data_IF_001813279813
#
_entry.id   IF_001813279813
#
_cell.length_a   1.000
_cell.length_b   1.000
_cell.length_c   1.000
_cell.angle_alpha   90.00
_cell.angle_beta   90.00
_cell.angle_gamma   90.00
#
_symmetry.space_group_name_H-M   'P 1'
#
loop_
_entity.id
_entity.type
_entity.pdbx_description
1 polymer ?
#
# COMPACT_ATOMS: atom_id res chain seq x y z
N UNK A 1 29.42 -10.62 15.39
CA UNK A 1 30.44 -11.12 14.22
C UNK A 1 30.14 -12.48 13.59
N UNK A 2 29.59 -13.20 13.91
CA UNK A 2 28.92 -14.44 13.56
C UNK A 2 27.92 -14.26 12.31
N UNK A 3 26.72 -13.30 12.59
CA UNK A 3 25.50 -12.81 12.32
C UNK A 3 25.63 -11.84 10.81
N UNK A 4 26.82 -11.22 11.28
CA UNK A 4 27.56 -10.12 10.14
C UNK A 4 28.19 -11.15 9.30
N UNK A 5 28.62 -12.18 9.42
CA UNK A 5 29.74 -13.14 8.36
C UNK A 5 28.31 -13.89 7.71
N UNK A 6 27.58 -13.99 8.26
CA UNK A 6 26.46 -14.48 7.62
C UNK A 6 25.39 -14.06 6.72
N UNK A 7 25.41 -12.46 7.19
CA UNK A 7 24.61 -11.59 6.73
C UNK A 7 25.62 -11.16 5.23
N UNK A 8 26.73 -10.73 5.26
CA UNK A 8 27.57 -10.80 4.21
C UNK A 8 27.71 -11.58 2.74
N UNK A 9 27.84 -13.00 3.78
CA UNK A 9 28.08 -14.40 2.69
C UNK A 9 26.34 -14.45 1.87
N UNK A 10 25.01 -14.05 2.71
CA UNK A 10 23.79 -13.94 1.86
C UNK A 10 23.34 -13.24 1.19
N UNK A 11 24.32 -12.18 1.41
CA UNK A 11 24.15 -11.06 0.42
C UNK A 11 24.92 -10.84 -0.84
N UNK A 12 25.89 -11.52 -0.74
CA UNK A 12 26.86 -11.97 -1.85
C UNK A 12 26.24 -12.86 -2.79
N UNK A 13 25.66 -14.04 -2.42
CA UNK A 13 24.75 -14.83 -2.65
C UNK A 13 23.48 -14.53 -3.83
N UNK A 14 22.74 -13.83 -2.95
CA UNK A 14 21.74 -13.07 -3.85
C UNK A 14 22.14 -11.80 -4.83
N UNK A 15 22.91 -11.52 -4.41
CA UNK A 15 23.35 -10.55 -5.51
C UNK A 15 23.73 -11.12 -6.81
N UNK A 16 24.63 -12.04 -6.33
CA UNK A 16 25.30 -13.21 -7.48
C UNK A 16 23.91 -14.08 -8.32
N UNK A 17 22.82 -14.13 -8.01
CA UNK A 17 21.55 -14.42 -8.15
C UNK A 17 20.95 -13.78 -8.93
N UNK A 18 20.90 -12.65 -8.43
CA UNK A 18 20.06 -11.71 -9.12
C UNK A 18 20.68 -11.23 -10.74
N UNK A 19 22.22 -10.79 -10.43
CA UNK A 19 23.33 -10.87 -11.82
C UNK A 19 22.60 -11.55 -12.98
N UNK A 20 22.85 -13.21 -12.79
CA UNK A 20 22.72 -14.42 -13.42
C UNK A 20 21.12 -14.10 -13.52
N UNK A 21 20.07 -14.04 -12.79
CA UNK A 21 18.93 -13.97 -13.32
C UNK A 21 18.68 -12.96 -14.39
N UNK A 22 18.94 -11.29 -14.33
CA UNK A 22 19.12 -10.58 -15.06
C UNK A 22 19.74 -10.67 -16.65
N UNK A 23 20.55 -11.51 -16.29
CA UNK A 23 21.28 -11.88 -17.43
C UNK A 23 20.32 -13.40 -18.35
N UNK A 24 19.95 -13.85 -17.60
CA UNK A 24 18.67 -15.13 -18.39
C UNK A 24 17.52 -14.27 -18.93
N UNK A 25 16.79 -13.23 -18.47
CA UNK A 25 15.63 -12.32 -18.29
C UNK A 25 15.64 -12.36 -20.35
N UNK A 26 14.30 -12.80 -20.40
CA UNK A 26 13.32 -12.07 -21.69
C UNK A 26 13.90 -10.93 -21.73
N UNK A 27 13.01 -10.22 -22.75
CA UNK A 27 13.03 -8.96 -23.28
C UNK A 27 11.46 -8.81 -22.86
N UNK A 28 11.57 -7.35 -21.86
CA UNK A 28 10.84 -7.37 -20.73
C UNK A 28 10.57 -5.47 -21.47
N UNK A 29 9.37 -4.98 -21.57
CA UNK A 29 9.23 -3.23 -21.71
C UNK A 29 10.11 -2.54 -20.57
N UNK A 30 10.08 -2.77 -19.53
CA UNK A 30 10.65 -2.33 -18.19
C UNK A 30 12.09 -2.08 -18.50
N UNK A 31 13.05 -2.85 -19.45
CA UNK A 31 14.24 -3.12 -19.60
C UNK A 31 14.79 -2.05 -20.61
N UNK A 32 13.91 -1.35 -21.54
CA UNK A 32 13.48 -0.32 -22.70
C UNK A 32 12.90 1.47 -21.99
N UNK A 33 12.34 1.19 -20.96
CA UNK A 33 11.32 2.08 -20.62
C UNK A 33 11.19 2.98 -19.87
N UNK A 34 11.90 3.91 -19.67
CA UNK A 34 12.27 5.20 -18.66
C UNK A 34 10.97 6.11 -18.35
N UNK A 35 10.44 6.18 -17.05
CA UNK A 35 9.48 7.17 -16.61
C UNK A 35 10.04 8.54 -16.53
N UNK A 36 9.46 9.42 -17.10
CA UNK A 36 10.16 10.67 -17.36
C UNK A 36 8.89 11.74 -15.96
N UNK A 37 9.19 12.16 -15.33
CA UNK A 37 8.28 13.14 -14.57
C UNK A 37 8.93 14.96 -14.34
N UNK A 38 7.97 15.47 -14.06
CA UNK A 38 8.29 17.04 -13.80
C UNK A 38 8.75 17.20 -15.09
N UNK A 39 7.56 17.53 -16.23
CA UNK A 39 8.13 17.99 -17.78
C UNK A 39 7.89 19.38 -17.46
N UNK A 40 9.09 20.08 -17.47
CA UNK A 40 8.53 21.41 -17.03
C UNK A 40 7.61 22.07 -18.25
N UNK A 41 6.45 22.73 -17.85
CA UNK A 41 5.54 23.69 -19.04
C UNK A 41 6.49 24.72 -19.76
N UNK A 42 5.70 24.21 -21.47
CA UNK A 42 6.00 24.96 -22.80
C UNK A 42 5.18 25.83 -22.70
N UNK A 43 4.96 26.79 -23.16
CA UNK A 43 4.33 28.05 -24.19
C UNK A 43 3.53 27.54 -25.20
N UNK A 44 4.68 27.52 -25.77
CA UNK A 44 4.49 26.98 -27.79
C UNK A 44 4.17 24.90 -28.11
N UNK A 45 4.50 24.50 -27.46
CA UNK A 45 4.83 22.74 -27.54
C UNK A 45 4.05 22.04 -26.86
N UNK A 46 2.98 21.05 -27.24
CA UNK A 46 2.30 20.29 -26.29
C UNK A 46 4.05 19.32 -25.78
N UNK A 47 2.94 18.08 -24.29
CA UNK A 47 3.94 17.89 -23.71
C UNK A 47 4.47 16.60 -24.37
N UNK A 48 4.01 15.98 -25.40
CA UNK A 48 4.30 15.13 -26.17
C UNK A 48 5.84 15.56 -27.13
N UNK A 49 5.39 16.49 -27.38
CA UNK A 49 6.55 17.51 -28.58
C UNK A 49 7.63 17.71 -27.77
N UNK A 50 7.16 18.32 -26.75
CA UNK A 50 8.43 18.81 -25.73
C UNK A 50 9.39 17.66 -25.49
N UNK A 51 9.18 16.35 -24.91
CA UNK A 51 9.35 15.17 -24.57
C UNK A 51 10.48 15.16 -25.88
N UNK A 52 9.40 14.71 -26.95
CA UNK A 52 9.85 14.31 -28.45
C UNK A 52 11.49 15.33 -28.80
N UNK A 53 11.15 16.51 -28.16
CA UNK A 53 12.37 17.39 -28.86
C UNK A 53 13.30 17.11 -28.00
N UNK A 54 12.96 17.03 -26.57
CA UNK A 54 14.58 17.01 -25.71
C UNK A 54 15.07 15.36 -25.61
N UNK A 55 14.22 14.55 -25.95
CA UNK A 55 15.10 13.52 -26.04
C UNK A 55 15.85 13.03 -27.99
N UNK A 56 15.74 13.72 -28.74
CA UNK A 56 15.85 13.66 -30.31
C UNK A 56 17.03 14.44 -29.84
N UNK A 57 17.08 15.40 -29.08
CA UNK A 57 18.29 16.37 -29.29
C UNK A 57 19.37 15.82 -28.32
N UNK A 58 18.69 14.99 -27.06
CA UNK A 58 19.80 14.79 -26.33
C UNK A 58 20.26 13.24 -26.15
N UNK A 59 19.35 12.15 -26.80
CA UNK A 59 19.53 10.87 -26.95
C UNK A 59 19.05 10.31 -28.25
N UNK A 60 20.01 10.93 -29.52
CA UNK A 60 19.17 10.61 -30.75
C UNK A 60 19.35 9.46 -31.10
N UNK A 61 20.31 8.94 -31.05
CA UNK A 61 20.50 7.72 -31.77
C UNK A 61 20.03 6.39 -30.76
N UNK A 62 19.37 6.55 -29.90
CA UNK A 62 18.81 5.73 -29.14
C UNK A 62 16.90 5.64 -28.65
N UNK A 63 17.05 6.83 -28.81
CA UNK A 63 15.13 7.82 -28.52
C UNK A 63 14.97 6.36 -29.62
N UNK A 64 13.75 6.42 -29.22
CA UNK A 64 12.32 5.38 -30.09
C UNK A 64 11.11 5.98 -30.07
N UNK A 65 10.64 6.03 -29.19
CA UNK A 65 9.34 6.68 -28.93
C UNK A 65 8.66 6.91 -27.46
N UNK A 66 7.59 8.26 -27.12
CA UNK A 66 7.02 8.25 -26.09
C UNK A 66 5.55 8.38 -25.82
N UNK A 67 5.21 8.14 -24.58
CA UNK A 67 3.72 7.70 -24.34
C UNK A 67 3.62 8.86 -23.29
N UNK A 68 2.81 10.00 -23.42
CA UNK A 68 2.32 10.90 -21.98
C UNK A 68 1.22 9.95 -21.25
N UNK A 69 1.09 10.67 -20.54
CA UNK A 69 -0.03 10.24 -19.22
C UNK A 69 -0.75 11.10 -19.48
N UNK A 70 -1.94 10.67 -19.06
CA UNK A 70 -3.13 10.94 -19.13
C UNK A 70 -3.67 11.43 -17.96
N UNK A 71 -4.42 12.23 -17.27
CA UNK A 71 -5.02 11.92 -15.84
C UNK A 71 -6.56 10.87 -16.31
N UNK A 72 -6.61 10.19 -16.06
CA UNK A 72 -7.30 9.21 -16.45
C UNK A 72 -8.23 8.23 -15.12
N UNK A 73 -8.33 9.38 -13.84
CA UNK A 73 -8.11 9.04 -12.77
C UNK A 73 -10.13 8.04 -13.20
N UNK A 74 -11.31 9.32 -13.28
CA UNK A 74 -12.57 8.96 -12.88
C UNK A 74 -13.06 7.87 -13.90
N UNK A 75 -12.73 8.17 -15.49
CA UNK A 75 -12.70 6.93 -16.48
C UNK A 75 -12.13 5.26 -16.28
N UNK A 76 -11.07 5.69 -15.04
CA UNK A 76 -10.94 4.32 -14.46
C UNK A 76 -11.17 3.54 -13.48
N UNK A 77 -12.16 4.62 -12.92
CA UNK A 77 -12.99 4.07 -11.59
C UNK A 77 -14.25 3.95 -12.80
N UNK A 78 -14.80 4.69 -13.55
CA UNK A 78 -16.26 4.32 -13.97
C UNK A 78 -15.78 2.90 -15.05
N UNK A 79 -14.78 2.64 -15.28
CA UNK A 79 -14.24 1.13 -15.92
C UNK A 79 -14.39 0.10 -14.58
N UNK A 80 -13.98 0.43 -13.20
CA UNK A 80 -13.57 -0.63 -12.32
C UNK A 80 -15.09 -0.73 -11.85
N UNK A 81 -15.98 0.35 -12.14
CA UNK A 81 -17.06 0.42 -11.65
C UNK A 81 -18.10 -1.07 -12.50
N UNK A 82 -17.95 -0.73 -13.98
CA UNK A 82 -18.37 -1.77 -15.05
C UNK A 82 -18.04 -3.12 -14.86
N UNK A 83 -16.89 -3.24 -14.55
CA UNK A 83 -16.44 -4.65 -14.08
C UNK A 83 -16.86 -5.06 -12.94
N UNK A 84 -17.28 -4.50 -11.94
CA UNK A 84 -17.92 -4.73 -10.65
C UNK A 84 -19.52 -5.18 -10.98
N UNK A 85 -20.06 -4.54 -12.01
CA UNK A 85 -21.46 -4.99 -12.63
C UNK A 85 -21.84 -5.90 -13.63
N UNK A 86 -20.44 -5.99 -13.82
CA UNK A 86 -20.24 -7.03 -14.99
C UNK A 86 -20.02 -8.46 -13.98
N UNK A 87 -19.32 -8.80 -13.27
CA UNK A 87 -19.59 -9.51 -12.23
C UNK A 87 -20.54 -10.29 -11.48
N UNK A 88 -21.45 -9.28 -11.15
CA UNK A 88 -22.46 -9.16 -10.65
C UNK A 88 -23.33 -10.19 -11.70
N UNK A 89 -23.54 -9.44 -12.91
CA UNK A 89 -24.51 -9.90 -14.18
C UNK A 89 -24.16 -11.17 -14.26
N UNK A 90 -22.58 -11.82 -14.37
CA UNK A 90 -22.25 -13.16 -14.43
C UNK A 90 -23.04 -13.76 -13.07
N UNK A 91 -22.74 -13.59 -12.20
CA UNK A 91 -23.16 -14.60 -10.94
C UNK A 91 -24.52 -14.59 -11.36
N UNK A 92 -25.49 -13.40 -11.67
CA UNK A 92 -27.20 -14.16 -11.98
C UNK A 92 -27.42 -14.96 -13.13
N UNK A 93 -26.45 -14.67 -13.93
CA UNK A 93 -26.44 -15.50 -15.14
C UNK A 93 -26.22 -16.97 -15.13
N UNK A 94 -24.96 -17.01 -14.12
CA UNK A 94 -24.55 -18.55 -13.60
C UNK A 94 -25.91 -19.01 -13.04
N UNK A 95 -26.58 -18.20 -12.01
CA UNK A 95 -27.81 -18.38 -11.27
C UNK A 95 -29.23 -18.76 -11.84
N UNK A 96 -29.21 -18.28 -12.76
CA UNK A 96 -30.02 -18.42 -14.03
C UNK A 96 -29.89 -19.90 -14.86
N UNK A 97 -28.66 -20.46 -15.36
CA UNK A 97 -28.18 -21.16 -15.79
C UNK A 97 -28.27 -22.75 -15.56
N UNK A 98 -27.72 -22.37 -14.21
CA UNK A 98 -28.27 -23.54 -13.23
C UNK A 98 -29.79 -23.91 -12.79
N UNK A 99 -30.31 -22.93 -12.90
CA UNK A 99 -32.18 -23.38 -12.60
C UNK A 99 -33.04 -22.33 -13.66
N UNK A 100 -33.28 -22.88 -14.43
CA UNK A 100 -33.80 -22.09 -15.95
C UNK A 100 -35.30 -22.34 -15.74
N UNK A 101 -35.61 -22.79 -14.48
CA UNK A 101 -37.02 -22.35 -14.15
C UNK A 101 -37.81 -20.80 -13.67
N UNK A 102 -37.24 -20.24 -13.40
CA UNK A 102 -37.38 -18.70 -13.16
C UNK A 102 -36.59 -17.75 -12.98
N UNK A 103 -36.32 -16.52 -13.99
CA UNK A 103 -35.31 -15.29 -13.72
C UNK A 103 -35.01 -15.05 -12.39
N UNK A 104 -33.64 -14.64 -12.37
CA UNK A 104 -33.03 -14.38 -10.87
C UNK A 104 -33.70 -12.99 -10.84
N UNK A 105 -34.53 -12.41 -9.33
CA UNK A 105 -35.17 -11.16 -9.44
C UNK A 105 -34.11 -10.69 -8.26
N UNK A 106 -33.53 -9.32 -8.03
CA UNK A 106 -32.36 -8.37 -7.54
C UNK A 106 -33.94 -7.28 -6.56
N UNK A 107 -33.56 -7.13 -5.52
CA UNK A 107 -34.08 -5.93 -4.81
C UNK A 107 -33.02 -4.30 -4.84
N UNK A 108 -33.30 -3.42 -5.27
CA UNK A 108 -32.68 -2.07 -5.58
C UNK A 108 -32.28 -1.24 -4.04
N UNK A 109 -32.85 -1.76 -2.90
CA UNK A 109 -32.88 -1.13 -1.78
C UNK A 109 -31.09 -1.46 -1.10
N UNK A 110 -31.12 -0.73 0.28
CA UNK A 110 -30.06 -1.05 0.87
C UNK A 110 -29.88 -2.36 1.32
N UNK A 111 -28.16 -2.82 0.56
CA UNK A 111 -28.36 -4.10 0.97
C UNK A 111 -28.81 -5.20 0.25
N UNK A 112 -29.51 -5.10 -0.34
CA UNK A 112 -30.44 -5.52 -1.58
C UNK A 112 -31.44 -6.69 -0.78
N UNK A 113 -32.02 -5.60 0.83
CA UNK A 113 -32.70 -5.98 1.54
C UNK A 113 -34.33 -5.41 1.25
N UNK A 114 -34.23 -3.90 1.08
CA UNK A 114 -35.54 -4.00 0.51
C UNK A 114 -35.68 -2.72 -0.91
N UNK A 115 -37.10 -2.58 -0.86
CA UNK A 115 -36.85 -1.83 -2.34
C UNK A 115 -37.73 -2.94 -3.76
N UNK A 116 -38.12 -2.65 -4.83
CA UNK A 116 -38.70 -3.04 -6.00
C UNK A 116 -38.19 -4.53 -6.85
N UNK A 117 -38.85 -5.28 -6.56
CA UNK A 117 -37.90 -6.77 -7.22
C UNK A 117 -38.01 -6.40 -8.62
N UNK A 118 -36.82 -5.88 -9.06
CA UNK A 118 -36.77 -6.11 -10.88
C UNK A 118 -35.90 -7.66 -11.49
N UNK A 119 -36.57 -7.41 -12.67
CA UNK A 119 -35.74 -9.01 -13.31
C UNK A 119 -34.05 -8.23 -13.16
N UNK A 120 -33.11 -9.12 -12.19
CA UNK A 120 -31.78 -8.46 -12.04
C UNK A 120 -30.57 -8.47 -13.40
N UNK A 121 -30.98 -9.77 -14.02
CA UNK A 121 -30.37 -9.22 -15.54
C UNK A 121 -30.73 -8.52 -16.32
N UNK A 122 -31.85 -7.93 -16.71
CA UNK A 122 -32.36 -7.01 -17.54
C UNK A 122 -31.99 -5.30 -16.75
N UNK A 123 -31.64 -5.54 -15.57
CA UNK A 123 -31.18 -4.24 -14.80
C UNK A 123 -30.07 -4.11 -15.20
N UNK A 124 -28.90 -5.22 -14.74
CA UNK A 124 -27.65 -5.00 -14.74
C UNK A 124 -27.14 -4.82 -16.18
N UNK A 125 -27.65 -5.49 -17.38
CA UNK A 125 -27.39 -5.04 -18.43
C UNK A 125 -27.71 -3.88 -19.12
N UNK A 126 -29.05 -2.75 -18.12
CA UNK A 126 -29.02 -1.48 -18.72
C UNK A 126 -27.93 -0.50 -18.05
N UNK A 127 -28.04 -0.83 -16.80
CA UNK A 127 -26.70 -0.36 -15.83
C UNK A 127 -25.47 0.01 -16.86
N UNK A 128 -24.83 -1.29 -17.52
CA UNK A 128 -23.91 -1.55 -17.97
C UNK A 128 -24.07 -0.97 -19.54
N UNK A 129 -24.90 -0.82 -20.20
CA UNK A 129 -25.49 0.05 -21.47
C UNK A 129 -25.17 1.81 -20.72
N UNK A 130 -25.55 2.08 -19.79
CA UNK A 130 -25.56 3.29 -19.32
C UNK A 130 -24.08 3.52 -19.28
N UNK A 131 -23.33 2.97 -18.18
CA UNK A 131 -22.34 3.20 -17.81
C UNK A 131 -20.73 3.14 -19.13
N UNK A 132 -21.53 1.98 -20.32
CA UNK A 132 -20.49 2.06 -21.51
C UNK A 132 -20.44 3.24 -22.68
N UNK A 133 -21.64 4.08 -22.17
CA UNK A 133 -22.05 5.49 -22.89
C UNK A 133 -21.01 6.33 -22.01
N UNK A 134 -21.40 6.40 -20.47
CA UNK A 134 -20.38 7.48 -19.64
C UNK A 134 -18.90 7.01 -20.13
N UNK A 135 -18.50 5.76 -20.27
CA UNK A 135 -16.85 5.90 -20.41
C UNK A 135 -16.93 6.14 -22.09
N UNK A 136 -17.57 5.90 -23.11
CA UNK A 136 -17.08 6.46 -24.10
C UNK A 136 -17.01 8.40 -24.31
N UNK A 137 -17.88 9.01 -23.45
CA UNK A 137 -18.08 10.16 -23.71
C UNK A 137 -16.91 10.71 -22.62
N UNK A 138 -16.64 9.96 -21.05
CA UNK A 138 -15.32 10.29 -20.46
C UNK A 138 -14.01 10.24 -21.45
N UNK A 139 -13.70 9.01 -22.08
CA UNK A 139 -12.82 8.55 -23.01
C UNK A 139 -12.42 9.54 -23.72
N UNK A 140 -13.60 10.47 -24.50
CA UNK A 140 -13.12 11.82 -25.31
C UNK A 140 -13.09 12.99 -25.20
N UNK A 141 -13.36 13.32 -23.81
CA UNK A 141 -13.04 14.36 -22.58
C UNK A 141 -11.61 14.14 -22.77
N UNK A 142 -11.20 13.06 -21.97
CA UNK A 142 -9.52 12.95 -21.55
C UNK A 142 -8.59 12.88 -23.00
N UNK A 143 -9.14 12.29 -23.70
CA UNK A 143 -8.15 12.93 -25.34
C UNK A 143 -8.38 13.94 -25.56
N UNK A 144 -9.12 14.83 -25.46
CA UNK A 144 -9.07 15.92 -26.28
C UNK A 144 -9.05 17.45 -25.00
N UNK A 145 -8.75 17.22 -23.80
CA UNK A 145 -8.79 17.85 -22.62
C UNK A 145 -6.87 17.64 -22.41
N UNK A 146 -6.75 19.08 -23.41
CA UNK A 146 -5.02 19.24 -23.01
C UNK A 146 -4.72 19.66 -21.41
N UNK A 147 -5.62 20.16 -20.32
CA UNK A 147 -5.60 20.01 -18.93
C UNK A 147 -5.47 19.22 -18.24
N UNK A 148 -5.65 18.20 -19.15
CA UNK A 148 -6.27 16.07 -18.29
C UNK A 148 -4.34 15.40 -18.70
N UNK A 149 -3.58 16.01 -19.42
CA UNK A 149 -2.25 15.76 -19.77
C UNK A 149 -1.39 15.95 -18.63
N UNK A 150 -0.82 15.10 -18.11
CA UNK A 150 0.00 15.18 -16.81
C UNK A 150 1.65 15.63 -17.55
N UNK A 151 2.60 16.53 -16.76
CA UNK A 151 3.76 16.45 -17.32
C UNK A 151 4.70 15.23 -16.51
N UNK A 152 4.47 13.98 -17.38
CA UNK A 152 4.78 12.34 -17.27
C UNK A 152 4.48 11.79 -17.94
N UNK A 153 6.07 11.60 -18.61
CA UNK A 153 5.57 10.34 -20.01
C UNK A 153 6.68 8.94 -19.47
N UNK A 154 6.13 8.06 -20.17
CA UNK A 154 7.14 7.06 -20.36
C UNK A 154 7.92 6.81 -21.80
N UNK A 155 9.03 6.72 -21.47
CA UNK A 155 10.12 7.14 -23.17
C UNK A 155 10.43 6.19 -22.85
N UNK A 156 10.66 5.48 -24.50
CA UNK A 156 11.59 4.37 -24.66
C UNK A 156 12.39 4.40 -25.24
N UNK A 157 13.75 3.57 -25.35
CA UNK A 157 14.50 3.25 -25.86
C UNK A 157 14.77 2.24 -26.95
N UNK A 158 15.86 2.59 -28.12
CA UNK A 158 15.77 1.24 -29.02
C UNK A 158 17.08 0.39 -28.50
N UNK A 159 17.57 0.84 -26.91
CA UNK A 159 18.73 -0.01 -26.98
C UNK A 159 18.46 0.02 -25.19
N UNK A 160 18.82 -1.09 -24.60
CA UNK A 160 18.95 -1.32 -22.64
C UNK A 160 19.37 -0.53 -22.57
N UNK A 161 20.98 -0.15 -23.16
CA UNK A 161 22.06 0.34 -22.54
C UNK A 161 21.43 2.28 -22.66
N UNK A 162 20.88 2.66 -23.55
CA UNK A 162 20.55 4.07 -23.54
C UNK A 162 19.24 4.24 -22.51
N UNK A 163 18.35 3.39 -22.30
CA UNK A 163 17.63 3.36 -20.96
C UNK A 163 18.55 3.31 -20.04
N UNK A 164 19.40 2.99 -19.34
CA UNK A 164 20.28 2.77 -17.99
C UNK A 164 20.92 3.81 -18.11
N UNK A 165 21.44 4.23 -19.23
CA UNK A 165 22.42 6.13 -19.03
C UNK A 165 21.03 6.68 -18.83
N UNK A 166 20.16 6.83 -19.44
CA UNK A 166 19.15 7.84 -18.90
C UNK A 166 18.54 7.96 -17.76
N UNK A 167 17.81 6.27 -17.08
CA UNK A 167 17.59 6.58 -15.85
C UNK A 167 18.83 7.05 -14.86
N UNK A 168 19.83 6.85 -15.08
CA UNK A 168 20.56 6.91 -14.04
C UNK A 168 21.48 8.51 -14.46
N UNK A 169 21.45 9.44 -14.88
CA UNK A 169 22.06 10.16 -15.08
C UNK A 169 20.93 11.63 -15.01
N UNK A 170 21.53 12.86 -14.20
CA UNK A 170 20.82 13.79 -14.15
C UNK A 170 20.73 14.53 -15.88
N UNK A 171 19.56 14.45 -16.12
CA UNK A 171 19.01 15.22 -17.49
C UNK A 171 19.65 17.00 -17.70
N UNK A 172 19.32 17.16 -16.36
CA UNK A 172 19.15 19.29 -16.42
C UNK A 172 19.95 19.63 -15.45
N UNK A 173 20.14 21.04 -15.17
CA UNK A 173 20.86 21.69 -14.16
C UNK A 173 19.87 21.61 -13.19
N UNK A 174 18.47 21.65 -12.91
CA UNK A 174 17.80 21.71 -11.87
C UNK A 174 17.08 20.34 -11.59
N UNK A 175 17.88 19.76 -10.33
CA UNK A 175 17.43 17.94 -9.64
C UNK A 175 16.23 17.86 -9.95
N UNK A 176 14.94 18.95 -9.64
CA UNK A 176 13.78 18.68 -9.91
C UNK A 176 12.84 18.70 -11.49
N UNK A 177 13.49 18.38 -12.37
CA UNK A 177 12.70 18.88 -13.35
C UNK A 177 13.45 17.77 -14.47
N UNK A 178 12.48 16.99 -14.99
CA UNK A 178 13.13 16.17 -16.32
C UNK A 178 13.80 14.67 -15.01
N UNK A 179 12.61 14.71 -14.18
CA UNK A 179 13.35 13.35 -13.74
C UNK A 179 12.71 12.03 -13.89
N UNK A 180 14.23 11.29 -14.21
CA UNK A 180 13.81 10.13 -14.89
C UNK A 180 14.02 9.02 -13.97
N UNK A 181 13.28 8.20 -13.84
CA UNK A 181 13.06 6.92 -12.91
C UNK A 181 12.72 5.46 -14.05
N UNK A 182 13.17 4.33 -13.72
CA UNK A 182 13.05 3.19 -14.13
C UNK A 182 11.57 2.67 -14.46
N UNK A 183 10.91 3.05 -15.33
CA UNK A 183 9.52 2.60 -15.72
C UNK A 183 9.24 1.16 -14.68
N UNK A 184 8.69 1.04 -14.13
CA UNK A 184 8.04 -0.71 -13.41
C UNK A 184 7.30 -1.39 -14.76
N UNK A 185 6.94 -2.45 -14.93
CA UNK A 185 6.21 -3.08 -15.61
C UNK A 185 5.33 -2.84 -16.16
N UNK A 186 4.53 -2.84 -17.00
CA UNK A 186 3.08 -2.40 -16.95
C UNK A 186 2.13 -2.60 -16.32
N UNK A 187 2.01 -3.79 -15.45
CA UNK A 187 1.14 -4.52 -14.79
C UNK A 187 1.44 -4.08 -13.12
N UNK A 188 3.10 -3.86 -12.85
CA UNK A 188 3.35 -2.91 -11.51
C UNK A 188 3.23 -1.86 -11.23
N UNK A 189 2.58 -1.03 -12.78
CA UNK A 189 2.56 0.65 -12.82
C UNK A 189 1.01 0.71 -11.87
N UNK A 190 1.00 1.70 -10.62
CA UNK A 190 -0.22 1.49 -10.28
C UNK A 190 -0.94 3.15 -10.28
N UNK A 191 -1.60 3.30 -11.71
CA UNK A 191 -1.88 4.60 -12.25
C UNK A 191 -2.51 5.34 -11.55
N UNK A 192 -2.98 5.17 -10.32
CA UNK A 192 -3.47 6.26 -9.90
C UNK A 192 -3.03 7.96 -9.41
N UNK A 193 -1.81 6.93 -9.13
CA UNK A 193 -0.89 7.54 -8.53
C UNK A 193 0.07 8.41 -9.55
N UNK A 194 -0.03 8.32 -10.91
CA UNK A 194 0.67 8.79 -11.78
C UNK A 194 0.21 10.21 -12.09
N UNK A 195 -1.14 10.83 -12.09
CA UNK A 195 -1.93 11.90 -12.13
C UNK A 195 -1.48 12.51 -11.05
N UNK A 196 -0.75 12.19 -9.84
CA UNK A 196 -0.33 13.15 -8.94
C UNK A 196 0.94 14.17 -9.59
N UNK A 197 0.51 15.89 -9.21
CA UNK A 197 1.54 16.32 -9.00
C UNK A 197 2.82 16.52 -8.65
N UNK A 198 3.79 16.55 -9.02
CA UNK A 198 5.33 16.50 -8.42
C UNK A 198 5.30 17.13 -6.97
N UNK A 199 4.99 18.42 -7.10
CA UNK A 199 5.02 19.29 -5.66
C UNK A 199 4.00 18.80 -4.61
N UNK A 200 2.92 18.37 -4.50
CA UNK A 200 2.30 17.44 -4.28
C UNK A 200 2.32 16.40 -3.42
N UNK A 201 3.30 15.85 -3.58
CA UNK A 201 4.13 14.73 -3.17
C UNK A 201 4.60 14.73 -2.13
N UNK A 202 5.38 15.73 -2.03
CA UNK A 202 5.96 16.16 -0.76
C UNK A 202 5.11 16.09 0.92
N UNK A 203 3.91 17.14 0.37
CA UNK A 203 2.80 17.12 1.25
C UNK A 203 2.58 15.82 2.01
N UNK A 204 1.78 15.49 0.94
CA UNK A 204 1.27 13.96 1.53
C UNK A 204 2.48 12.93 1.68
N UNK A 205 3.65 13.09 1.20
CA UNK A 205 4.24 12.28 1.89
C UNK A 205 4.15 12.92 3.71
N UNK A 206 4.93 13.79 3.79
CA UNK A 206 4.85 14.85 4.98
C UNK A 206 3.69 14.25 6.23
N UNK A 207 2.62 14.51 5.57
CA UNK A 207 0.90 14.51 6.32
C UNK A 207 0.91 13.04 6.38
N UNK A 208 1.51 11.81 5.87
CA UNK A 208 1.25 10.19 5.65
C UNK A 208 2.51 10.28 6.88
N UNK A 209 4.09 10.67 7.38
CA UNK A 209 4.54 10.44 8.10
C UNK A 209 4.11 10.95 9.69
N UNK A 210 3.57 12.02 9.54
CA UNK A 210 2.47 12.77 10.84
C UNK A 210 1.31 11.76 11.23
N UNK A 211 0.95 11.02 10.38
CA UNK A 211 -0.44 10.47 10.35
C UNK A 211 0.40 8.79 11.07
N UNK A 212 1.04 8.57 10.37
CA UNK A 212 1.89 7.34 10.64
C UNK A 212 2.20 7.54 12.11
N UNK A 213 2.77 8.57 12.83
CA UNK A 213 3.03 9.34 14.74
C UNK A 213 1.93 8.64 14.86
N UNK A 214 0.76 9.30 14.54
CA UNK A 214 -0.09 9.47 15.59
C UNK A 214 -1.12 8.19 15.69
N UNK A 215 -0.84 7.34 14.35
CA UNK A 215 -1.28 5.85 14.34
C UNK A 215 -0.52 4.92 15.44
N UNK A 216 1.05 5.16 15.50
CA UNK A 216 1.56 4.36 16.62
C UNK A 216 1.86 4.56 17.51
N UNK A 217 1.50 6.13 17.78
CA UNK A 217 1.09 6.53 19.39
C UNK A 217 -0.14 6.23 20.02
N UNK A 218 -1.16 6.48 19.36
CA UNK A 218 -2.87 5.74 19.80
C UNK A 218 -2.66 4.26 19.97
N UNK A 219 -1.73 3.41 19.12
CA UNK A 219 -2.09 2.35 19.22
C UNK A 219 -1.26 1.26 20.40
N UNK A 220 -0.97 2.38 20.73
CA UNK A 220 -0.36 1.88 22.10
C UNK A 220 -1.59 1.58 23.35
N UNK A 221 -2.46 2.55 23.02
CA UNK A 221 -3.83 1.75 24.08
C UNK A 221 -4.11 0.65 24.08
N UNK A 222 -4.28 0.58 22.58
CA UNK A 222 -4.98 -1.15 22.79
C UNK A 222 -4.44 -2.24 22.95
N UNK A 223 -2.31 -2.24 22.69
CA UNK A 223 -1.46 -2.73 22.95
C UNK A 223 -1.62 -2.88 24.96
N UNK A 224 -1.25 -1.77 25.64
CA UNK A 224 -1.39 -1.46 27.20
C UNK A 224 -2.71 -2.35 27.79
N UNK A 225 -3.83 -2.08 26.73
CA UNK A 225 -5.49 -3.05 27.03
C UNK A 225 -4.96 -4.68 27.17
N UNK A 226 -4.33 -5.25 25.90
CA UNK A 226 -4.34 -6.50 25.59
C UNK A 226 -2.99 -6.98 26.67
N UNK A 227 -2.42 -6.29 27.18
CA UNK A 227 -1.29 -6.48 28.31
C UNK A 227 -1.79 -6.55 29.67
N UNK A 228 -2.80 -5.54 29.60
CA UNK A 228 -3.16 -5.82 30.87
C UNK A 228 -4.53 -6.79 30.68
N UNK A 229 -5.00 -7.38 29.65
CA UNK A 229 -5.66 -8.40 29.99
C UNK A 229 -4.90 -10.23 30.06
N UNK A 230 -3.52 -9.96 29.16
CA UNK A 230 -2.58 -11.04 30.18
C UNK A 230 -2.01 -11.13 31.35
N UNK A 231 -2.23 -10.02 32.26
CA UNK A 231 -2.28 -10.56 33.66
C UNK A 231 -3.59 -10.75 34.21
N UNK A 232 -3.22 -12.09 34.88
CA UNK A 232 -4.60 -12.15 35.88
C UNK A 232 -5.56 -11.16 36.55
N UNK A 233 -4.23 -10.56 37.32
CA UNK A 233 -4.89 -9.63 38.06
C UNK A 233 -5.70 -8.60 37.33
N UNK A 234 -5.29 -8.04 35.90
CA UNK A 234 -6.37 -7.32 35.12
C UNK A 234 -7.49 -8.13 34.68
N UNK A 235 -7.49 -9.28 34.13
CA UNK A 235 -8.99 -10.09 34.09
C UNK A 235 -9.83 -10.25 35.11
N UNK A 236 -8.90 -10.43 36.53
CA UNK A 236 -9.70 -10.22 37.61
C UNK A 236 -10.62 -9.26 38.13
N UNK A 237 -9.74 -7.69 37.89
CA UNK A 237 -10.73 -6.87 37.58
C UNK A 237 -11.49 -6.55 36.52
N UNK A 238 -11.52 -6.56 35.56
CA UNK A 238 -11.83 -6.30 34.45
C UNK A 238 -13.19 -7.07 34.08
N UNK A 239 -13.13 -8.42 34.74
CA UNK A 239 -13.98 -9.27 34.25
C UNK A 239 -14.10 -10.06 35.51
N UNK A 240 -15.05 -10.05 36.99
CA UNK A 240 -15.01 -10.35 38.11
C UNK A 240 -15.96 -12.15 37.68
N UNK A 241 -16.75 -12.26 36.73
CA UNK A 241 -17.40 -12.82 36.77
C UNK A 241 -16.73 -14.21 36.25
N UNK A 242 -15.21 -13.97 35.52
CA UNK A 242 -14.77 -15.57 35.08
C UNK A 242 -13.57 -15.84 36.18
N UNK A 243 -14.06 -15.02 37.53
CA UNK A 243 -12.93 -15.81 38.52
C UNK A 243 -12.93 -17.19 38.69
N UNK A 244 -14.28 -18.14 38.51
CA UNK A 244 -14.17 -19.74 39.04
C UNK A 244 -13.62 -20.31 37.82
N UNK A 245 -13.38 -19.74 36.49
CA UNK A 245 -13.46 -20.60 35.56
C UNK A 245 -11.49 -20.33 35.59
N UNK A 246 -11.16 -18.99 36.01
CA UNK A 246 -9.43 -18.82 35.93
C UNK A 246 -8.96 -19.56 36.90
N UNK A 247 -9.28 -20.04 38.32
CA UNK A 247 -8.62 -20.76 39.11
C UNK A 247 -8.26 -22.22 38.81
N UNK A 248 -8.57 -22.65 37.81
CA UNK A 248 -7.99 -23.88 37.08
C UNK A 248 -6.78 -23.47 36.43
N UNK A 249 -5.72 -24.32 37.24
CA UNK A 249 -4.76 -24.44 36.84
C UNK A 249 -4.30 -24.91 35.70
N UNK A 250 -4.67 -25.34 34.81
CA UNK A 250 -4.91 -25.42 32.83
C UNK A 250 -5.36 -24.12 32.50
N UNK A 251 -6.18 -23.79 32.80
CA UNK A 251 -7.15 -22.73 32.40
C UNK A 251 -5.78 -21.23 32.74
N UNK A 252 -5.70 -21.16 34.11
CA UNK A 252 -4.65 -19.90 34.22
C UNK A 252 -3.75 -19.85 33.27
N UNK A 253 -3.03 -21.19 33.13
CA UNK A 253 -1.75 -21.57 32.17
C UNK A 253 -1.60 -20.79 30.44
N UNK A 254 -3.16 -21.29 30.26
CA UNK A 254 -3.30 -21.23 29.14
C UNK A 254 -3.69 -19.56 28.37
N UNK A 255 -4.63 -18.95 29.24
CA UNK A 255 -5.28 -17.43 29.39
C UNK A 255 -3.68 -16.62 29.16
N UNK A 256 -2.79 -16.93 30.10
CA UNK A 256 -1.33 -16.20 30.50
C UNK A 256 -0.85 -16.57 29.17
N UNK A 257 -0.62 -17.81 28.84
CA UNK A 257 0.40 -17.93 27.74
C UNK A 257 -0.01 -17.97 26.38
N UNK A 258 -1.21 -18.12 26.26
CA UNK A 258 -1.76 -17.96 24.66
C UNK A 258 -2.66 -16.97 24.24
N UNK A 259 -3.51 -16.76 25.13
CA UNK A 259 -4.40 -15.32 24.85
C UNK A 259 -4.13 -14.11 24.71
N UNK A 260 -2.86 -13.54 25.12
CA UNK A 260 -2.45 -12.24 24.63
C UNK A 260 -1.50 -12.66 23.09
N UNK A 261 -1.47 -13.45 22.51
CA UNK A 261 -0.55 -13.92 21.65
C UNK A 261 -1.96 -13.32 20.48
N UNK A 262 -3.05 -14.28 20.62
CA UNK A 262 -4.09 -14.20 20.12
C UNK A 262 -4.71 -13.09 19.54
N UNK A 263 -4.86 -12.63 20.92
CA UNK A 263 -5.47 -11.20 20.69
C UNK A 263 -4.41 -10.05 19.66
N UNK A 264 -3.35 -9.84 20.33
CA UNK A 264 -2.63 -9.01 20.19
C UNK A 264 -2.59 -9.44 18.20
N UNK A 265 -2.37 -10.69 17.64
CA UNK A 265 -2.92 -11.07 16.45
C UNK A 265 -3.45 -10.76 15.54
N UNK A 266 -4.72 -10.74 16.22
CA UNK A 266 -6.20 -10.48 15.43
C UNK A 266 -6.41 -8.41 15.95
N UNK A 267 -5.80 -7.97 16.34
CA UNK A 267 -5.54 -6.75 16.09
C UNK A 267 -4.59 -6.42 15.05
N UNK A 268 -3.35 -7.17 14.73
CA UNK A 268 -2.46 -6.51 13.72
C UNK A 268 -2.55 -7.10 12.35
N UNK A 269 -4.05 -8.29 12.38
CA UNK A 269 -4.53 -8.32 10.75
C UNK A 269 -4.97 -7.17 10.37
N UNK A 270 -5.64 -6.32 10.61
CA UNK A 270 -5.85 -5.32 9.82
C UNK A 270 -5.02 -3.84 9.80
N UNK A 271 -3.97 -3.94 10.08
CA UNK A 271 -2.76 -3.15 9.99
C UNK A 271 -2.68 -3.30 9.22
N UNK A 272 -1.77 -4.22 8.31
CA UNK A 272 -1.38 -3.93 7.05
C UNK A 272 -1.92 -3.24 5.88
N UNK A 273 -3.79 -3.58 5.82
CA UNK A 273 -4.31 -2.53 4.92
C UNK A 273 -4.85 -1.48 5.40
N UNK A 274 -3.96 -0.79 6.64
CA UNK A 274 -4.46 0.69 6.92
C UNK A 274 -2.54 1.26 6.36
N UNK A 275 -1.50 0.21 6.40
CA UNK A 275 -0.54 1.01 5.85
C UNK A 275 -0.48 0.87 4.68
N UNK A 276 -0.97 -0.34 3.94
CA UNK A 276 -0.99 -0.08 2.45
C UNK A 276 -1.77 0.90 2.02
N UNK A 277 -2.78 1.63 2.64
CA UNK A 277 -3.84 2.49 2.26
C UNK A 277 -3.25 3.86 2.55
N UNK A 278 -2.18 3.85 3.52
CA UNK A 278 -1.50 5.34 3.87
C UNK A 278 -0.03 5.58 2.68
N UNK A 279 0.11 4.27 1.81
CA UNK A 279 1.42 3.98 1.05
C UNK A 279 0.65 4.37 -0.08
N UNK A 280 -0.66 3.79 -0.25
CA UNK A 280 -1.24 4.08 -1.38
C UNK A 280 -1.51 6.09 -1.42
N UNK A 281 -1.19 6.45 -0.62
CA UNK A 281 -2.01 7.92 -0.68
C UNK A 281 -0.92 9.07 -0.99
N UNK A 282 0.56 7.95 -0.69
CA UNK A 282 2.00 8.77 -0.46
C UNK A 282 2.19 9.02 -2.23
N UNK A 283 2.11 8.00 -2.93
CA UNK A 283 2.01 8.72 -4.32
C UNK A 283 3.31 8.18 -5.08
N UNK A 284 3.48 6.37 -4.56
CA UNK A 284 4.63 5.51 -5.20
C UNK A 284 3.99 5.27 -6.62
N UNK A 285 4.44 4.78 -7.19
CA UNK A 285 4.15 4.54 -9.12
C UNK A 285 3.82 3.43 -9.06
N UNK A 286 5.12 2.24 -8.14
CA UNK A 286 4.80 0.79 -8.68
C UNK A 286 3.94 0.33 -7.37
N UNK A 287 3.69 -0.75 -7.33
CA UNK A 287 3.18 -1.78 -6.30
C UNK A 287 4.38 -2.30 -5.66
N UNK A 288 5.33 -2.41 -6.67
CA UNK A 288 6.39 -3.03 -5.79
C UNK A 288 6.78 -2.17 -4.74
N UNK A 289 6.78 -0.89 -4.86
CA UNK A 289 7.85 0.57 -4.10
C UNK A 289 6.30 0.66 -3.12
N UNK A 290 5.36 0.52 -3.13
CA UNK A 290 4.10 0.82 -2.17
C UNK A 290 3.72 -0.40 -0.92
N UNK A 291 4.32 -1.86 -1.81
CA UNK A 291 4.21 -2.85 -0.97
C UNK A 291 5.56 -2.85 0.16
N UNK A 292 6.81 -2.22 -0.66
CA UNK A 292 7.98 -1.90 0.46
C UNK A 292 7.70 -1.72 1.38
N UNK A 293 7.21 -0.05 0.79
CA UNK A 293 7.15 0.97 1.90
C UNK A 293 5.86 0.70 3.25
N UNK A 294 5.09 0.06 2.77
CA UNK A 294 4.08 -0.45 3.76
C UNK A 294 4.63 -1.98 4.84
N UNK A 295 5.78 -2.20 4.26
CA UNK A 295 6.21 -3.10 5.06
C UNK A 295 7.60 -2.52 6.18
N UNK A 296 7.96 -1.65 5.41
CA UNK A 296 9.03 -0.70 6.05
C UNK A 296 8.32 0.12 7.24
N UNK A 297 7.10 0.14 7.33
CA UNK A 297 6.16 0.79 8.16
C UNK A 297 5.79 0.12 8.94
N UNK A 298 5.08 -1.05 8.97
CA UNK A 298 5.31 -2.62 9.46
C UNK A 298 5.95 -2.69 10.12
N UNK A 299 7.35 -3.19 10.04
CA UNK A 299 8.66 -3.52 10.51
C UNK A 299 8.81 -1.90 11.91
N UNK A 300 8.85 -0.79 11.22
CA UNK A 300 8.64 0.18 12.48
C UNK A 300 7.79 0.22 13.47
N UNK A 301 6.18 -0.01 13.07
CA UNK A 301 5.21 0.03 13.99
C UNK A 301 5.52 -1.71 14.53
N UNK A 302 5.79 -2.64 14.35
CA UNK A 302 6.32 -3.67 15.48
C UNK A 302 7.61 -2.93 16.08
N UNK A 303 8.69 -2.60 15.69
CA UNK A 303 9.51 -2.54 16.87
C UNK A 303 9.12 -1.57 17.52
N UNK A 304 8.28 -0.35 17.59
CA UNK A 304 7.66 -0.04 18.41
C UNK A 304 7.02 0.00 19.11
N UNK A 305 5.86 -0.53 18.46
CA UNK A 305 4.91 -0.93 19.50
C UNK A 305 4.53 -2.83 19.88
N UNK A 306 5.18 -3.56 19.56
CA UNK A 306 4.96 -4.50 19.64
C UNK A 306 6.19 -5.10 20.57
N UNK A 307 7.41 -4.48 19.93
CA UNK A 307 8.35 -4.76 20.97
C UNK A 307 8.46 -3.77 22.00
N UNK A 308 8.74 -2.33 21.35
CA UNK A 308 9.66 -1.73 22.84
C UNK A 308 8.05 -0.86 23.46
N UNK A 309 7.08 -1.04 22.82
CA UNK A 309 5.64 -0.72 23.49
C UNK A 309 5.38 -2.38 24.49
N UNK A 310 5.59 -3.08 24.27
CA UNK A 310 5.13 -3.88 25.14
C UNK A 310 6.29 -4.46 26.36
N UNK A 311 7.74 -4.46 26.01
CA UNK A 311 8.28 -3.95 27.19
C UNK A 311 8.44 -3.14 28.13
N UNK A 312 8.23 -1.31 27.32
CA UNK A 312 7.58 -0.16 28.38
C UNK A 312 6.55 -0.67 29.13
N UNK A 313 5.40 -1.09 29.06
CA UNK A 313 3.92 -0.98 29.26
C UNK A 313 3.98 -2.17 30.55
N UNK A 314 4.23 -3.52 29.74
CA UNK A 314 4.67 -4.91 30.57
C UNK A 314 5.29 -4.17 32.34
N UNK A 315 6.39 -3.52 31.96
CA UNK A 315 7.41 -2.99 32.90
C UNK A 315 6.72 -2.46 33.85
N UNK A 316 6.16 -1.44 33.09
CA UNK A 316 5.10 -0.09 33.89
C UNK A 316 4.11 -0.84 35.03
N UNK A 317 3.40 -2.02 34.43
CA UNK A 317 2.77 -2.86 34.88
C UNK A 317 2.82 -3.55 35.87
N UNK A 318 4.27 -4.21 35.98
CA UNK A 318 4.80 -5.46 36.56
C UNK A 318 5.30 -4.53 37.76
N UNK A 319 5.96 -3.82 37.26
CA UNK A 319 6.75 -2.83 38.85
C UNK A 319 5.95 -1.16 39.14
N UNK A 320 4.70 -1.49 38.53
CA UNK A 320 4.22 -0.04 39.16
C UNK A 320 4.05 0.31 40.61
N UNK A 321 4.15 -0.80 41.29
CA UNK A 321 4.14 -0.63 42.63
C UNK A 321 5.41 -0.04 43.35
N UNK A 322 6.48 -0.72 42.84
CA UNK A 322 7.86 -0.07 43.05
C UNK A 322 8.27 1.13 42.09
N UNK A 323 7.39 1.52 41.30
CA UNK A 323 7.78 2.92 41.01
C UNK A 323 7.22 4.04 41.91
N UNK A 324 5.69 3.74 42.40
CA UNK A 324 5.09 4.15 42.78
C UNK A 324 5.83 4.37 44.35
N UNK A 325 6.36 3.81 45.32
CA UNK A 325 6.81 3.62 46.41
C UNK A 325 8.88 3.96 46.23
N UNK A 326 9.66 3.62 45.38
CA UNK A 326 11.10 3.71 44.99
C UNK A 326 10.98 4.82 44.77
N UNK A 327 12.63 5.95 44.55
CA UNK A 327 13.49 6.92 44.19
C UNK A 327 13.32 6.99 42.87
N UNK A 328 13.76 8.01 42.16
CA UNK A 328 13.80 7.80 40.62
C UNK A 328 15.33 7.67 40.45
N UNK A 329 16.18 7.29 41.07
CA UNK A 329 17.57 6.82 40.98
C UNK A 329 17.59 5.50 40.79
N UNK A 330 16.09 4.62 41.42
CA UNK A 330 16.24 3.44 40.75
C UNK A 330 15.74 2.39 39.78
N UNK A 331 15.49 4.04 39.16
CA UNK A 331 14.35 3.11 37.71
C UNK A 331 15.20 3.05 36.15
N UNK A 332 16.74 3.13 36.16
CA UNK A 332 17.67 2.15 35.32
C UNK A 332 17.56 0.93 35.86
N UNK A 333 17.51 0.85 36.83
CA UNK A 333 18.16 -0.78 37.40
C UNK A 333 16.92 -1.52 37.57
N UNK A 334 15.74 -0.84 37.78
CA UNK A 334 13.99 -1.57 37.68
C UNK A 334 13.91 -1.76 36.23
N UNK A 335 14.05 -0.61 34.96
CA UNK A 335 14.16 -1.34 34.13
C UNK A 335 14.95 -2.74 33.42
N UNK A 336 16.05 -2.45 33.72
CA UNK A 336 17.54 -3.57 33.81
C UNK A 336 17.03 -4.87 33.97
N UNK A 337 16.10 -5.14 35.15
CA UNK A 337 15.76 -6.00 35.52
C UNK A 337 14.17 -6.91 34.91
N UNK A 338 13.67 -6.00 34.58
CA UNK A 338 12.45 -5.97 34.01
C UNK A 338 12.24 -6.85 32.01
N UNK A 339 13.75 -6.22 31.59
CA UNK A 339 13.78 -6.80 30.10
C UNK A 339 13.90 -8.25 29.94
N UNK A 340 14.65 -9.21 30.99
CA UNK A 340 15.19 -10.39 31.04
C UNK A 340 13.76 -11.43 31.58
N UNK A 341 12.87 -10.66 31.98
CA UNK A 341 11.64 -11.16 32.55
C UNK A 341 10.56 -11.72 31.33
N UNK A 342 10.53 -10.54 30.20
CA UNK A 342 9.93 -10.84 28.71
C UNK A 342 10.23 -11.19 27.78
#
# INVERSE_FOLDING_TARGET
IWTCYVLMREYEKIASMRLAFLQSEKRRADQFTVLVRNVPPDANESISENVEHFFMVNHPDHYLTNQVVYNANDLADLVAEKKKLQNWFDYYLLKYTRNKEQRPRAKLGFLGLWGKKVDAMDHYTAEIEKLSEKIMVERQRVMKDEKGVMPAAFVSFKTRWGAAVCAQTQQTKNPTEWLTEWAPEAREVYWQNLAMPYVSLTVRRFVMHVAFFFLTFFFIIPIAFVQSLASIEGIQKSAPFLNPIIEKKFIKSVIQGFLPGIVLKLFLIFLPAILMMMSKFEGFVSISALERRAAFRYYLFNLVNVFLGSIITGSAFEQLDSFLKQSADQIPRTIGVAIPIK
#
